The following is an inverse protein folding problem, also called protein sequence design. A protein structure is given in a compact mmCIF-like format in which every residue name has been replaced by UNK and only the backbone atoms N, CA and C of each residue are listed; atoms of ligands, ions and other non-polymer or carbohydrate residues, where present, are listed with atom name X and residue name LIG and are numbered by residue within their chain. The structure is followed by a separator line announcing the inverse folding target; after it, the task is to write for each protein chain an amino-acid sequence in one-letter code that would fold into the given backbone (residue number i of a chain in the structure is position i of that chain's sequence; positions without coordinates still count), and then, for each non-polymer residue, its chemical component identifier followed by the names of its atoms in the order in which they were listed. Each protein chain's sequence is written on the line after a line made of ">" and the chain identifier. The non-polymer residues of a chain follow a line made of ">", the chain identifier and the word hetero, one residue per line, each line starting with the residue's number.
data_IF_671960106744
#
_entry.id   IF_671960106744
#
_cell.length_a   1.000
_cell.length_b   1.000
_cell.length_c   1.000
_cell.angle_alpha   90.00
_cell.angle_beta   90.00
_cell.angle_gamma   90.00
#
_symmetry.space_group_name_H-M   'P 1'
#
loop_
_entity.id
_entity.type
_entity.pdbx_description
1 polymer ?
#
# COMPACT_ATOMS: atom_id res chain seq x y z
N UNK A 1 -11.38 35.75 -7.45
CA UNK A 1 -10.09 35.14 -7.60
C UNK A 1 -10.77 33.70 -7.18
N UNK A 2 -10.91 32.67 -7.73
CA UNK A 2 -11.49 31.31 -7.54
C UNK A 2 -10.48 30.55 -7.11
N UNK A 3 -10.33 30.39 -4.89
CA UNK A 3 -9.21 29.29 -4.99
C UNK A 3 -10.20 28.46 -4.96
N UNK A 4 -9.15 27.20 -5.63
CA UNK A 4 -9.30 26.00 -6.67
C UNK A 4 -9.34 25.41 -4.64
N UNK A 5 -10.55 24.31 -4.49
CA UNK A 5 -10.63 23.63 -3.30
C UNK A 5 -9.68 22.59 -3.48
N UNK A 6 -8.50 22.24 -2.85
CA UNK A 6 -7.49 21.09 -3.38
C UNK A 6 -8.48 19.89 -2.86
N UNK A 7 -8.32 18.89 -3.74
CA UNK A 7 -9.17 17.50 -3.11
C UNK A 7 -8.26 16.90 -2.48
N UNK A 8 -8.79 16.50 -0.93
CA UNK A 8 -7.30 15.20 -0.17
C UNK A 8 -8.16 14.28 0.21
N UNK A 9 -7.89 13.28 0.13
CA UNK A 9 -7.83 11.64 0.56
C UNK A 9 -6.87 11.38 1.68
N UNK A 10 -7.59 10.35 2.68
CA UNK A 10 -6.72 10.30 3.69
C UNK A 10 -7.01 8.98 4.10
N UNK A 11 -6.08 7.83 4.15
CA UNK A 11 -6.24 6.51 4.09
C UNK A 11 -4.89 5.89 4.64
N UNK A 12 -5.19 4.84 5.33
CA UNK A 12 -4.39 3.87 5.58
C UNK A 12 -3.62 3.28 4.33
N UNK A 13 -2.13 2.85 4.80
CA UNK A 13 -1.56 1.78 3.35
C UNK A 13 -1.80 0.71 4.01
N UNK A 14 -1.95 -0.06 2.28
CA UNK A 14 -2.51 -1.64 2.06
C UNK A 14 -1.18 -2.22 1.49
N UNK A 15 -1.12 -3.14 1.69
CA UNK A 15 -0.25 -4.19 0.69
C UNK A 15 -0.93 -4.63 -0.22
N UNK A 16 -0.20 -3.78 -1.51
CA UNK A 16 -0.31 -3.89 -3.19
C UNK A 16 -2.27 -3.61 -3.17
N UNK A 17 -2.47 -2.06 -3.20
CA UNK A 17 -3.65 -1.78 -2.79
C UNK A 17 -4.87 -2.59 -4.05
N UNK A 18 -6.02 -2.69 -3.80
CA UNK A 18 -7.11 -2.70 -5.21
C UNK A 18 -7.46 -1.69 -6.25
N UNK A 19 -7.60 -2.12 -7.08
CA UNK A 19 -7.30 -0.93 -8.35
C UNK A 19 -8.23 0.52 -7.82
N UNK A 20 -9.52 0.49 -7.43
CA UNK A 20 -10.64 1.70 -6.55
C UNK A 20 -9.43 2.50 -5.95
N UNK A 21 -8.41 1.88 -5.06
CA UNK A 21 -7.83 2.74 -4.13
C UNK A 21 -6.91 3.51 -5.17
N UNK A 22 -6.40 3.02 -6.15
CA UNK A 22 -5.39 4.03 -7.07
C UNK A 22 -6.60 4.95 -8.02
N UNK A 23 -7.85 4.28 -8.16
CA UNK A 23 -8.97 5.72 -8.28
C UNK A 23 -8.73 6.74 -7.72
N UNK A 24 -9.20 6.19 -6.58
CA UNK A 24 -9.41 7.46 -5.01
C UNK A 24 -7.93 8.12 -5.14
N UNK A 25 -6.28 7.47 -5.22
CA UNK A 25 -5.22 8.44 -5.45
C UNK A 25 -5.58 9.52 -6.41
N UNK A 26 -5.90 8.57 -7.83
CA UNK A 26 -6.06 9.81 -8.93
C UNK A 26 -6.60 10.63 -9.35
N UNK A 27 -7.84 10.67 -8.41
CA UNK A 27 -8.65 11.34 -7.96
C UNK A 27 -8.50 12.57 -6.83
N UNK A 28 -7.42 12.59 -6.56
CA UNK A 28 -7.00 13.75 -5.13
C UNK A 28 -5.88 14.60 -5.98
N UNK A 29 -5.84 15.84 -5.32
CA UNK A 29 -4.92 16.35 -5.40
C UNK A 29 -3.45 16.16 -4.38
N UNK A 30 -4.25 15.76 -3.50
CA UNK A 30 -3.44 15.42 -1.86
C UNK A 30 -3.93 13.94 -1.74
N UNK A 31 -2.85 13.21 -1.26
CA UNK A 31 -3.15 11.88 -0.77
C UNK A 31 -2.39 11.63 0.81
N UNK A 32 -2.85 11.48 2.03
CA UNK A 32 -2.28 11.57 3.27
C UNK A 32 -2.40 10.40 3.51
N UNK A 33 -1.00 8.99 3.87
CA UNK A 33 -0.92 8.05 4.42
C UNK A 33 -1.63 8.17 5.99
N UNK A 34 -2.58 7.55 6.67
CA UNK A 34 -2.55 7.71 7.99
C UNK A 34 -2.21 6.47 8.73
N UNK A 35 -0.97 6.57 8.68
CA UNK A 35 -0.95 4.91 9.65
C UNK A 35 -0.20 5.10 11.00
N UNK A 36 -0.24 6.52 11.81
CA UNK A 36 -0.21 6.97 13.53
C UNK A 36 -0.92 6.17 13.82
N UNK A 37 -2.14 5.33 13.49
CA UNK A 37 -3.28 4.91 14.01
C UNK A 37 -2.97 3.12 14.69
N UNK A 38 -3.80 2.59 15.66
CA UNK A 38 -3.31 1.30 15.91
C UNK A 38 -3.99 0.36 14.91
N UNK A 39 -2.80 -0.65 14.90
CA UNK A 39 -2.51 -2.05 13.99
C UNK A 39 -3.81 -2.74 14.45
N UNK A 40 -3.93 -3.30 12.96
CA UNK A 40 -5.26 -4.44 13.17
C UNK A 40 -4.53 -5.65 12.82
N UNK A 41 -5.13 -6.60 13.43
CA UNK A 41 -3.99 -8.27 13.03
C UNK A 41 -5.34 -8.54 11.73
N UNK A 42 -4.66 -9.49 11.00
CA UNK A 42 -5.69 -9.97 9.88
C UNK A 42 -6.40 -8.93 8.70
N UNK A 43 -5.74 -7.65 8.54
CA UNK A 43 -6.42 -7.25 7.59
C UNK A 43 -5.18 -6.84 6.29
N UNK A 44 -5.63 -5.67 5.54
CA UNK A 44 -4.91 -5.09 3.75
C UNK A 44 -3.74 -4.91 4.39
N UNK A 45 -3.62 -4.59 5.31
CA UNK A 45 -2.35 -3.75 5.91
C UNK A 45 -0.74 -4.75 5.15
N UNK A 46 -1.26 -6.03 5.75
CA UNK A 46 0.12 -6.81 5.32
C UNK A 46 -0.33 -7.71 4.86
N UNK A 47 -2.03 -7.75 3.97
CA UNK A 47 -2.31 -9.43 3.05
C UNK A 47 -2.84 -8.60 1.92
N UNK A 48 -2.51 -9.82 1.02
CA UNK A 48 -3.49 -9.69 -0.28
C UNK A 48 -4.38 -11.11 -0.53
N UNK A 49 -5.00 -10.91 -1.49
CA UNK A 49 -5.17 -11.94 -2.23
C UNK A 49 -4.96 -11.73 -3.59
N UNK A 50 -4.47 -13.11 -4.16
CA UNK A 50 -3.45 -13.22 -5.29
C UNK A 50 -4.51 -14.46 -5.89
N UNK A 51 -5.66 -14.48 -6.90
CA UNK A 51 -5.65 -15.43 -7.89
C UNK A 51 -5.05 -16.37 -8.46
N UNK A 52 -5.31 -17.65 -8.18
CA UNK A 52 -4.31 -18.58 -8.37
C UNK A 52 -5.44 -19.36 -9.44
N UNK A 53 -4.80 -20.35 -10.08
CA UNK A 53 -5.52 -21.88 -10.63
C UNK A 53 -6.45 -22.30 -9.78
N UNK A 54 -6.09 -22.48 -8.32
CA UNK A 54 -6.59 -23.38 -7.80
C UNK A 54 -7.74 -22.30 -6.65
N UNK A 55 -8.00 -21.08 -6.63
CA UNK A 55 -8.45 -19.70 -6.86
C UNK A 55 -7.90 -18.96 -5.46
N UNK A 56 -8.66 -18.07 -4.64
CA UNK A 56 -8.54 -16.74 -4.31
C UNK A 56 -7.07 -17.51 -3.50
N UNK A 57 -5.50 -17.10 -3.36
CA UNK A 57 -4.70 -17.28 -1.95
C UNK A 57 -4.46 -16.16 -1.42
N UNK A 58 -4.03 -16.23 0.07
CA UNK A 58 -3.89 -15.26 0.87
C UNK A 58 -1.44 -15.26 0.71
N UNK A 59 -1.77 -13.84 0.26
CA UNK A 59 0.04 -13.35 0.54
C UNK A 59 -0.06 -12.67 1.61
N UNK A 60 0.87 -12.70 2.64
CA UNK A 60 0.93 -12.42 3.87
C UNK A 60 2.34 -12.13 4.13
N UNK A 61 2.64 -10.70 4.84
CA UNK A 61 3.62 -10.81 5.39
C UNK A 61 3.74 -11.12 6.75
N UNK A 62 4.81 -11.40 7.12
CA UNK A 62 5.17 -11.45 8.82
C UNK A 62 5.18 -10.39 9.81
N UNK A 63 4.00 -9.66 10.23
CA UNK A 63 3.82 -8.15 10.79
C UNK A 63 3.68 -9.08 11.89
N UNK A 64 3.64 -9.59 12.34
CA UNK A 64 3.44 -10.27 14.05
C UNK A 64 1.58 -10.09 14.73
N UNK A 65 1.60 -10.06 16.05
CA UNK A 65 0.67 -10.27 16.10
C UNK A 65 0.06 -9.08 17.79
N UNK A 66 1.09 -7.84 17.73
CA UNK A 66 0.94 -7.46 19.17
C UNK A 66 0.33 -6.19 18.28
N UNK A 67 -1.26 -6.04 19.15
CA UNK A 67 -1.98 -5.01 18.28
C UNK A 67 -1.84 -3.66 19.07
N UNK A 68 -0.81 -3.82 20.60
CA UNK A 68 -0.47 -2.32 21.07
C UNK A 68 0.34 -1.35 20.32
N UNK A 69 1.00 -1.54 19.25
CA UNK A 69 1.40 -0.79 17.88
C UNK A 69 0.66 0.02 17.36
N UNK A 70 1.20 1.12 16.85
CA UNK A 70 1.03 1.31 15.40
C UNK A 70 1.12 1.01 13.96
N UNK A 71 0.56 1.28 13.22
CA UNK A 71 0.76 0.84 11.86
C UNK A 71 2.27 0.88 11.45
N UNK A 72 2.40 2.42 11.93
CA UNK A 72 3.90 2.61 11.31
C UNK A 72 5.00 2.07 12.70
N UNK A 73 4.72 1.44 13.76
CA UNK A 73 5.29 0.76 14.34
C UNK A 73 6.00 -0.77 14.14
N UNK A 74 5.27 -1.44 12.99
CA UNK A 74 5.25 -2.27 12.35
C UNK A 74 6.52 -2.84 11.90
N UNK A 75 7.38 -3.44 12.55
CA UNK A 75 8.86 -4.00 12.35
C UNK A 75 8.44 -5.54 11.63
N UNK A 76 9.34 -5.57 10.50
CA UNK A 76 9.58 -7.26 9.59
C UNK A 76 10.69 -7.38 9.63
N UNK A 77 11.18 -7.71 10.60
CA UNK A 77 12.38 -8.80 10.65
C UNK A 77 12.52 -10.10 9.98
N UNK A 78 11.66 -11.04 9.71
CA UNK A 78 12.09 -11.71 8.79
C UNK A 78 11.08 -11.47 7.21
N UNK A 79 12.50 -11.86 6.05
CA UNK A 79 11.92 -11.08 5.16
C UNK A 79 12.08 -12.27 4.44
N UNK A 80 11.83 -13.83 4.58
CA UNK A 80 11.73 -15.06 3.79
C UNK A 80 10.29 -15.15 3.06
N UNK A 81 9.06 -14.25 3.40
CA UNK A 81 7.84 -14.58 2.42
C UNK A 81 7.94 -13.55 1.52
N UNK A 82 9.13 -12.78 1.04
CA UNK A 82 9.55 -12.53 -0.32
C UNK A 82 9.69 -12.96 -1.40
N UNK A 83 10.56 -13.98 -1.09
CA UNK A 83 11.01 -15.00 -2.38
C UNK A 83 9.82 -15.69 -2.49
N UNK A 84 8.83 -16.30 -1.08
CA UNK A 84 7.97 -17.05 -1.08
C UNK A 84 6.76 -16.66 -1.79
N UNK A 85 6.20 -15.43 -1.77
CA UNK A 85 4.98 -13.72 -2.28
C UNK A 85 5.60 -14.38 -4.07
N UNK A 86 7.20 -14.07 -4.19
CA UNK A 86 7.47 -13.82 -5.56
C UNK A 86 7.50 -14.85 -6.30
N UNK A 87 7.66 -16.22 -5.67
CA UNK A 87 7.60 -17.42 -6.40
C UNK A 87 6.06 -17.94 -6.88
N UNK A 88 5.35 -17.58 -5.75
CA UNK A 88 3.94 -17.67 -6.21
C UNK A 88 3.37 -16.70 -7.38
N UNK A 89 3.81 -16.03 -7.04
CA UNK A 89 2.90 -14.79 -8.33
C UNK A 89 3.96 -15.11 -9.93
N UNK A 90 4.95 -15.45 -10.06
CA UNK A 90 5.76 -15.94 -11.04
C UNK A 90 5.13 -17.23 -11.72
N UNK A 91 4.75 -18.52 -11.09
CA UNK A 91 4.72 -19.74 -10.78
C UNK A 91 2.59 -19.31 -11.59
N UNK A 92 2.01 -18.44 -11.17
CA UNK A 92 0.36 -18.01 -11.53
C UNK A 92 -0.20 -17.43 -12.78
N UNK A 93 1.12 -16.77 -12.66
CA UNK A 93 1.42 -15.67 -14.17
C UNK A 93 2.44 -15.83 -15.14
N UNK A 94 2.96 -16.65 -14.82
CA UNK A 94 4.40 -16.61 -16.23
C UNK A 94 3.90 -16.93 -17.45
N UNK A 95 2.66 -17.21 -17.72
CA UNK A 95 1.87 -17.72 -19.20
C UNK A 95 1.05 -16.38 -19.10
N UNK A 96 0.87 -14.66 -18.01
CA UNK A 96 0.38 -14.02 -18.14
C UNK A 96 0.35 -13.05 -19.46
N UNK A 97 -0.83 -12.51 -20.11
CA UNK A 97 0.07 -11.17 -20.60
C UNK A 97 0.82 -10.03 -20.01
N UNK A 98 1.49 -9.51 -20.50
CA UNK A 98 2.88 -8.56 -19.55
C UNK A 98 3.40 -8.92 -18.11
N UNK A 99 3.42 -10.18 -18.90
CA UNK A 99 4.57 -11.23 -16.99
C UNK A 99 5.80 -10.26 -17.12
N UNK A 100 6.16 -9.91 -18.31
CA UNK A 100 7.72 -9.47 -18.77
C UNK A 100 7.75 -8.25 -18.52
N UNK A 101 6.74 -7.28 -18.44
CA UNK A 101 6.94 -5.79 -18.27
C UNK A 101 6.87 -5.64 -16.96
N UNK A 102 6.20 -6.68 -15.81
CA UNK A 102 5.72 -6.64 -14.65
C UNK A 102 7.01 -7.13 -13.76
N UNK A 103 8.21 -7.21 -14.30
CA UNK A 103 9.08 -7.74 -13.95
C UNK A 103 9.85 -7.11 -12.49
N UNK A 104 9.71 -5.73 -13.45
CA UNK A 104 10.39 -4.17 -12.66
C UNK A 104 9.60 -4.20 -11.38
N UNK A 105 8.33 -4.06 -11.47
CA UNK A 105 7.39 -4.18 -10.41
C UNK A 105 8.04 -5.37 -9.40
N UNK A 106 7.82 -6.23 -9.87
CA UNK A 106 8.53 -7.69 -8.40
C UNK A 106 9.48 -7.12 -8.20
N UNK A 107 10.56 -6.60 -8.83
CA UNK A 107 11.95 -6.65 -8.21
C UNK A 107 11.81 -5.35 -7.35
N UNK A 108 11.09 -4.26 -7.60
CA UNK A 108 10.61 -3.20 -6.44
C UNK A 108 10.64 -4.11 -5.61
N UNK A 109 9.06 -4.59 -5.30
CA UNK A 109 8.44 -5.66 -4.21
C UNK A 109 9.40 -6.14 -3.26
N UNK A 110 10.01 -7.38 -4.44
CA UNK A 110 10.80 -7.84 -3.25
C UNK A 110 11.77 -8.32 -2.70
N UNK A 111 12.70 -7.33 -3.97
CA UNK A 111 14.29 -7.27 -3.83
C UNK A 111 15.02 -6.24 -2.81
N UNK A 112 14.19 -5.33 -2.50
CA UNK A 112 15.01 -4.21 -1.44
C UNK A 112 14.44 -5.00 0.09
N UNK A 113 15.34 -4.57 0.84
CA UNK A 113 15.32 -4.32 2.12
C UNK A 113 14.36 -3.82 2.81
N UNK A 114 13.05 -4.51 3.62
CA UNK A 114 12.47 -3.89 4.10
C UNK A 114 12.51 -4.16 5.79
N UNK A 115 12.05 -2.66 6.83
CA UNK A 115 12.51 -3.12 7.78
C UNK A 115 11.15 -2.95 8.60
N UNK A 116 10.12 -1.95 7.78
CA UNK A 116 9.10 -1.71 8.73
C UNK A 116 7.47 -1.91 7.33
N UNK A 117 6.64 -2.00 7.98
CA UNK A 117 5.20 -2.24 7.27
C UNK A 117 4.81 -1.09 6.40
N UNK A 118 4.40 0.26 7.16
CA UNK A 118 4.23 1.40 7.19
C UNK A 118 4.97 2.03 5.85
N UNK A 119 6.20 1.93 5.83
CA UNK A 119 7.45 2.53 4.68
C UNK A 119 7.48 1.81 3.54
N UNK A 120 6.98 0.37 3.84
CA UNK A 120 7.21 -0.64 2.40
C UNK A 120 5.71 0.05 1.44
N UNK A 121 4.27 -0.48 2.14
CA UNK A 121 3.51 -0.07 1.28
C UNK A 121 3.28 1.13 1.31
N UNK A 122 3.73 2.43 2.16
CA UNK A 122 3.86 3.63 1.28
C UNK A 122 4.73 3.60 0.13
N UNK A 123 5.85 2.92 0.06
CA UNK A 123 6.98 2.90 -1.28
C UNK A 123 6.58 2.24 -2.28
N UNK A 124 6.05 0.91 -2.20
CA UNK A 124 4.88 0.59 -2.93
C UNK A 124 4.04 1.15 -3.69
N UNK A 125 3.15 1.49 -2.88
CA UNK A 125 1.87 2.64 -3.67
C UNK A 125 2.59 3.33 -3.91
N UNK A 126 3.34 4.65 -4.10
CA UNK A 126 4.37 5.59 -4.90
C UNK A 126 4.55 5.15 -6.07
N UNK A 127 4.97 4.03 -5.76
CA UNK A 127 6.17 2.93 -7.21
C UNK A 127 5.16 2.95 -8.11
N UNK A 128 3.81 2.32 -7.50
CA UNK A 128 2.84 1.79 -8.51
C UNK A 128 2.14 2.79 -9.06
N UNK A 129 1.75 4.11 -8.51
CA UNK A 129 1.15 5.56 -8.63
C UNK A 129 2.30 6.07 -10.12
N UNK A 130 3.37 5.81 -9.92
CA UNK A 130 4.61 6.22 -11.21
C UNK A 130 4.32 5.76 -12.17
N UNK A 131 4.21 4.10 -11.96
CA UNK A 131 4.04 3.26 -13.15
C UNK A 131 2.26 3.53 -13.69
N UNK A 132 1.75 3.87 -12.79
CA UNK A 132 0.08 3.89 -13.52
C UNK A 132 0.18 5.63 -14.41
N UNK A 133 0.93 6.39 -13.98
CA UNK A 133 1.06 7.74 -14.36
C UNK A 133 0.14 8.93 -13.85
N UNK A 134 0.16 8.31 -12.44
CA UNK A 134 -0.72 9.11 -11.38
C UNK A 134 0.34 10.46 -10.67
N UNK A 135 -0.06 11.83 -10.75
CA UNK A 135 0.63 12.37 -10.36
C UNK A 135 0.18 13.59 -9.17
N UNK A 136 -0.36 12.77 -8.34
CA UNK A 136 -0.95 12.83 -7.07
C UNK A 136 0.11 13.04 -6.32
N UNK A 137 0.01 14.13 -5.13
CA UNK A 137 1.16 14.48 -4.02
C UNK A 137 1.05 13.33 -2.93
N UNK A 138 1.97 13.01 -2.32
CA UNK A 138 1.61 12.24 -1.46
C UNK A 138 2.14 12.84 0.14
N UNK A 139 1.97 12.63 1.09
CA UNK A 139 2.41 12.89 2.50
C UNK A 139 1.84 11.86 3.52
N UNK A 140 2.52 12.10 4.97
CA UNK A 140 2.66 11.52 5.85
C UNK A 140 1.58 12.20 6.75
N UNK A 141 0.72 11.41 7.59
CA UNK A 141 -0.06 12.30 8.61
C UNK A 141 0.89 12.26 9.92
N UNK A 142 1.88 12.13 9.99
CA UNK A 142 3.21 12.07 11.09
C UNK A 142 3.72 13.38 10.63
N UNK A 143 3.96 13.98 9.43
CA UNK A 143 3.90 15.23 9.35
C UNK A 143 3.37 15.93 9.14
N UNK A 144 1.65 16.08 9.27
CA UNK A 144 1.12 16.88 9.70
C UNK A 144 0.32 17.38 11.04
N UNK A 145 0.85 16.70 11.76
CA UNK A 145 0.49 17.01 13.41
C UNK A 145 0.93 18.40 13.87
N UNK A 146 2.12 19.30 12.86
CA UNK A 146 2.12 20.67 13.08
C UNK A 146 2.01 21.46 11.85
N UNK A 147 0.36 21.15 11.30
CA UNK A 147 0.30 22.10 10.44
C UNK A 147 -1.27 22.07 10.68
N UNK A 148 -2.26 23.38 11.30
CA UNK A 148 -3.16 23.28 11.67
C UNK A 148 -4.76 23.51 10.99
N UNK A 149 -4.02 23.27 9.24
CA UNK A 149 -4.74 23.73 8.25
C UNK A 149 -5.43 22.69 7.32
N UNK A 150 -6.20 21.02 8.25
CA UNK A 150 -6.48 20.54 7.12
C UNK A 150 -7.97 20.46 7.25
N UNK A 151 -8.85 20.81 6.57
CA UNK A 151 -10.45 20.41 6.47
C UNK A 151 -10.14 18.81 5.87
N UNK A 152 -10.39 18.04 6.31
CA UNK A 152 -10.93 16.34 5.53
C UNK A 152 -12.27 16.41 5.33
N UNK A 153 -12.31 15.94 4.06
CA UNK A 153 -13.65 15.70 3.19
C UNK A 153 -13.83 14.22 2.57
N UNK A 154 -14.25 13.29 3.69
CA UNK A 154 -15.07 11.94 3.47
C UNK A 154 -13.98 11.04 3.92
N UNK A 155 -14.44 9.81 4.56
CA UNK A 155 -13.86 8.82 4.96
C UNK A 155 -14.68 7.40 3.97
N UNK A 156 -13.73 6.74 3.67
CA UNK A 156 -13.87 5.45 2.89
C UNK A 156 -13.83 4.95 3.77
N UNK A 157 -15.60 4.46 4.48
CA UNK A 157 -14.94 2.70 5.55
C UNK A 157 -15.23 1.63 4.25
N UNK A 158 -13.96 1.05 3.77
CA UNK A 158 -13.97 -0.76 3.37
C UNK A 158 -14.85 -1.45 4.15
N UNK A 159 -16.02 -2.05 4.08
CA UNK A 159 -16.49 -2.90 4.77
C UNK A 159 -16.44 -4.43 3.60
#
# INVERSE_FOLDING_TARGET
>A
MHTSCKKVAILQSNYIPWKGYFDLIHDVDLFIFYDDVQYTHSDWRHRNKLMTRGGPRWLTIPAGHDLKRLICEVEIPDQSWKQQHRSIIEQNYRHAPFIKESQSLLDFLYVNSITNLSDYNQSAIKHLSNILGIHTQFTDSRLLANCAELNVTERYSEK
#
